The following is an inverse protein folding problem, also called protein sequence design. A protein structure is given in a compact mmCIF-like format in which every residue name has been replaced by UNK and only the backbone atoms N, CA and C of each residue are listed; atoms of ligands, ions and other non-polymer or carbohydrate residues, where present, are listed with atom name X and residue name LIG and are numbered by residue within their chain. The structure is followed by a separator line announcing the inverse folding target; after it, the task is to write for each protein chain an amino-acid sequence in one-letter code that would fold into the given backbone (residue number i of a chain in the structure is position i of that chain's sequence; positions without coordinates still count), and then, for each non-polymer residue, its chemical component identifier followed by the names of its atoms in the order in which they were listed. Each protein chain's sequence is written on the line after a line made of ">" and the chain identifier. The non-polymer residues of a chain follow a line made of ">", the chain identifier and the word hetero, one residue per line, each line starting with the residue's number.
data_IF_844485809376
#
_entry.id   IF_844485809376
#
_cell.length_a   1.000
_cell.length_b   1.000
_cell.length_c   1.000
_cell.angle_alpha   90.00
_cell.angle_beta   90.00
_cell.angle_gamma   90.00
#
_symmetry.space_group_name_H-M   'P 1'
#
loop_
_entity.id
_entity.type
_entity.pdbx_description
1 polymer ?
#
# COMPACT_ATOMS: atom_id res chain seq x y z
N UNK A 1 8.01 37.33 13.74
CA UNK A 1 8.37 36.05 14.28
C UNK A 1 9.13 35.37 12.95
N UNK A 2 8.69 35.43 11.72
CA UNK A 2 8.93 34.51 10.54
C UNK A 2 10.29 35.31 9.60
N UNK A 3 10.56 36.77 10.20
CA UNK A 3 11.99 37.61 9.95
C UNK A 3 13.11 36.91 10.65
N UNK A 4 12.98 36.55 11.83
CA UNK A 4 14.08 36.66 12.95
C UNK A 4 14.88 34.69 12.26
N UNK A 5 14.02 34.01 11.65
CA UNK A 5 14.38 32.30 11.46
C UNK A 5 14.75 32.21 10.05
N UNK A 6 14.32 33.00 9.81
CA UNK A 6 15.28 32.99 8.07
C UNK A 6 16.60 33.04 7.64
N UNK A 7 16.97 33.95 8.23
CA UNK A 7 18.83 34.27 8.59
C UNK A 7 19.24 32.83 8.76
N UNK A 8 19.10 31.92 9.85
CA UNK A 8 19.80 31.46 10.25
C UNK A 8 19.43 29.65 9.61
N UNK A 9 18.15 29.90 8.78
CA UNK A 9 17.67 29.07 7.67
C UNK A 9 18.64 28.83 6.62
N UNK A 10 18.75 30.05 5.93
CA UNK A 10 19.50 30.27 4.87
C UNK A 10 21.40 30.27 4.78
N UNK A 11 21.95 30.21 6.36
CA UNK A 11 22.73 30.18 6.51
C UNK A 11 23.19 28.31 6.56
N UNK A 12 22.28 27.71 7.84
CA UNK A 12 22.06 26.22 7.46
C UNK A 12 22.17 26.09 6.32
N UNK A 13 21.07 25.68 5.17
CA UNK A 13 21.11 25.52 4.21
C UNK A 13 22.09 25.43 3.25
N UNK A 14 23.34 26.67 3.34
CA UNK A 14 24.37 27.21 2.81
C UNK A 14 25.24 25.38 3.17
N UNK A 15 25.20 25.50 4.73
CA UNK A 15 26.70 24.88 4.95
C UNK A 15 26.09 23.66 4.82
N UNK A 16 24.94 23.45 4.67
CA UNK A 16 24.52 21.94 4.15
C UNK A 16 24.80 21.55 2.84
N UNK A 17 25.49 22.52 1.68
CA UNK A 17 25.92 22.61 0.64
C UNK A 17 24.47 22.61 -0.17
N UNK A 18 23.61 22.98 0.08
CA UNK A 18 22.50 23.48 -1.43
C UNK A 18 23.21 24.33 -2.24
N UNK A 19 22.65 23.84 -3.29
CA UNK A 19 23.49 24.86 -4.46
C UNK A 19 22.65 25.59 -5.07
N UNK A 20 21.67 26.04 -4.61
CA UNK A 20 20.45 27.01 -4.74
C UNK A 20 20.98 28.51 -3.62
N UNK A 21 20.65 29.47 -4.37
CA UNK A 21 21.17 30.64 -3.35
C UNK A 21 19.88 30.93 -2.87
N UNK A 22 19.28 31.02 -1.92
CA UNK A 22 18.17 31.05 -0.71
C UNK A 22 18.00 32.54 -0.34
N UNK A 23 17.40 33.65 -0.60
CA UNK A 23 16.84 35.11 -0.12
C UNK A 23 16.37 35.02 0.59
N UNK A 24 16.08 35.94 1.36
CA UNK A 24 14.70 36.70 2.05
C UNK A 24 13.46 36.88 1.14
N UNK A 25 13.75 37.71 0.42
CA UNK A 25 12.45 37.94 -0.79
C UNK A 25 11.87 37.27 -1.45
N UNK A 26 12.44 35.32 -1.44
CA UNK A 26 12.02 34.26 -2.10
C UNK A 26 10.69 33.98 -0.92
N UNK A 27 10.42 34.37 -0.30
CA UNK A 27 9.56 33.94 1.49
C UNK A 27 8.50 35.34 1.29
N UNK A 28 8.74 36.16 0.89
CA UNK A 28 7.58 37.23 0.85
C UNK A 28 6.27 36.97 0.37
N UNK A 29 6.33 36.60 -0.61
CA UNK A 29 4.91 35.63 -1.11
C UNK A 29 5.55 34.67 -1.50
N UNK A 30 4.07 33.59 -1.86
CA UNK A 30 3.86 32.16 -1.67
C UNK A 30 4.76 31.74 -2.89
N UNK A 31 6.52 30.84 -2.92
CA UNK A 31 6.83 30.21 -3.68
C UNK A 31 6.86 28.69 -3.75
N UNK A 32 6.12 28.11 -3.85
CA UNK A 32 6.07 26.51 -3.58
C UNK A 32 6.88 25.89 -4.48
N UNK A 33 7.49 26.24 -5.52
CA UNK A 33 8.72 25.70 -6.23
C UNK A 33 9.74 25.64 -5.64
N UNK A 34 10.01 26.43 -4.90
CA UNK A 34 11.31 27.14 -4.02
C UNK A 34 11.27 25.89 -2.88
N UNK A 35 10.22 25.82 -1.92
CA UNK A 35 9.76 25.20 -1.01
C UNK A 35 9.54 23.65 -1.75
N UNK A 36 9.39 23.15 -2.62
CA UNK A 36 9.46 22.04 -3.30
C UNK A 36 10.79 21.13 -3.52
N UNK A 37 11.72 21.94 -3.84
CA UNK A 37 12.83 21.96 -4.61
C UNK A 37 13.76 21.80 -3.35
N UNK A 38 13.51 22.47 -1.99
CA UNK A 38 14.45 22.84 -0.83
C UNK A 38 13.92 21.30 -0.10
N UNK A 39 12.70 21.12 -0.43
CA UNK A 39 12.18 19.42 0.82
C UNK A 39 12.50 18.21 0.08
N UNK A 40 12.62 18.26 -1.61
CA UNK A 40 13.17 17.34 -1.94
C UNK A 40 14.33 17.08 -1.79
N UNK A 41 15.10 18.16 -2.47
CA UNK A 41 17.34 17.72 -1.64
C UNK A 41 16.76 17.48 -0.11
N UNK A 42 16.27 17.96 0.83
CA UNK A 42 16.69 17.77 2.16
C UNK A 42 16.26 16.23 2.42
N UNK A 43 15.29 16.10 1.68
CA UNK A 43 14.77 14.31 1.86
C UNK A 43 15.40 13.74 1.51
N UNK A 44 16.46 13.85 -0.07
CA UNK A 44 17.90 12.92 -0.21
C UNK A 44 18.45 12.41 0.60
N UNK A 45 18.94 13.79 1.36
CA UNK A 45 20.20 14.32 2.13
C UNK A 45 19.48 12.96 3.55
N UNK A 46 18.48 12.29 3.30
CA UNK A 46 18.17 11.48 4.41
C UNK A 46 18.27 9.73 4.06
N UNK A 47 17.76 10.37 2.49
CA UNK A 47 17.49 8.78 2.23
C UNK A 47 17.81 9.10 0.21
N UNK A 48 18.45 8.37 -0.52
CA UNK A 48 18.89 8.79 -1.62
C UNK A 48 18.05 8.11 -2.57
N UNK A 49 17.69 6.98 -1.98
CA UNK A 49 16.78 6.53 -3.08
C UNK A 49 15.21 6.38 -2.65
N UNK A 50 14.89 7.77 -2.09
CA UNK A 50 13.40 8.15 -2.30
C UNK A 50 13.15 8.09 -3.10
N UNK A 51 11.58 7.50 -3.43
CA UNK A 51 10.53 7.71 -3.98
C UNK A 51 9.34 8.32 -3.69
N UNK A 52 9.74 10.20 -3.60
CA UNK A 52 8.94 11.17 -3.45
C UNK A 52 8.85 11.90 -5.15
N UNK A 53 7.85 11.76 -5.80
CA UNK A 53 6.99 12.32 -6.92
C UNK A 53 7.99 13.63 -7.07
N UNK A 54 8.84 14.31 -7.95
CA UNK A 54 9.24 15.09 -8.42
C UNK A 54 8.44 16.37 -9.29
N UNK A 55 7.03 16.14 -9.56
CA UNK A 55 6.24 16.79 -10.32
C UNK A 55 5.24 17.31 -9.57
N UNK A 56 5.36 18.66 -9.76
CA UNK A 56 4.38 19.51 -8.49
C UNK A 56 3.76 20.70 -9.48
N UNK A 57 2.99 20.93 -10.61
CA UNK A 57 2.65 21.49 -11.92
C UNK A 57 1.37 21.72 -11.32
N UNK A 58 0.68 20.58 -11.29
CA UNK A 58 -0.69 20.42 -10.28
C UNK A 58 -1.30 20.98 -9.07
N UNK A 59 -2.01 21.48 -8.92
CA UNK A 59 -2.69 21.64 -7.29
C UNK A 59 -2.66 20.32 -6.61
N UNK A 60 -3.28 19.41 -7.35
CA UNK A 60 -3.07 17.69 -6.74
C UNK A 60 -1.51 17.57 -6.64
N UNK A 61 -0.72 17.48 -7.93
CA UNK A 61 0.40 17.31 -7.27
C UNK A 61 1.35 17.59 -6.29
N UNK A 62 0.63 19.08 -5.87
CA UNK A 62 1.68 19.51 -4.82
C UNK A 62 0.69 19.25 -3.46
N UNK A 63 -0.45 18.50 -3.36
CA UNK A 63 -1.03 18.31 -2.26
C UNK A 63 -0.19 17.00 -1.68
N UNK A 64 -0.20 15.78 -3.42
CA UNK A 64 0.24 14.45 -3.52
C UNK A 64 1.99 15.04 -2.92
N UNK A 65 2.66 15.74 -3.27
CA UNK A 65 4.09 16.16 -2.89
C UNK A 65 4.40 16.20 -1.54
N UNK A 66 3.49 17.19 -0.99
CA UNK A 66 3.74 17.78 0.49
C UNK A 66 2.79 16.68 1.58
N UNK A 67 2.16 16.01 1.70
CA UNK A 67 1.67 14.29 2.03
C UNK A 67 2.83 13.78 1.78
N UNK A 68 3.42 13.43 1.47
CA UNK A 68 4.48 12.43 0.36
C UNK A 68 5.68 12.66 1.79
N UNK A 69 6.16 14.00 1.36
CA UNK A 69 7.07 14.38 2.42
C UNK A 69 7.05 14.60 3.49
N UNK A 70 5.78 14.96 4.41
CA UNK A 70 5.19 14.54 5.59
C UNK A 70 5.55 13.36 6.44
N UNK A 71 4.72 12.69 5.50
CA UNK A 71 4.84 11.20 5.72
C UNK A 71 6.31 10.49 6.00
N UNK A 72 7.06 10.99 4.97
CA UNK A 72 8.49 10.74 4.97
C UNK A 72 9.61 10.82 6.25
N UNK A 73 9.35 12.17 6.17
CA UNK A 73 9.85 13.09 7.71
C UNK A 73 9.08 12.71 8.99
N UNK A 74 7.95 12.06 9.37
CA UNK A 74 7.75 11.82 9.82
C UNK A 74 7.92 10.15 10.36
N UNK A 75 8.02 9.49 9.21
CA UNK A 75 8.15 7.51 9.81
C UNK A 75 9.94 7.35 9.86
N UNK A 76 10.49 8.41 8.80
CA UNK A 76 12.37 8.10 8.83
C UNK A 76 12.61 8.68 9.62
N UNK A 77 12.77 10.18 9.98
CA UNK A 77 13.31 11.09 10.59
C UNK A 77 12.51 11.18 11.99
N UNK A 78 11.29 11.00 12.24
CA UNK A 78 10.44 11.29 13.44
C UNK A 78 10.03 12.82 13.34
N UNK A 79 10.62 13.36 12.58
CA UNK A 79 10.13 15.11 12.53
C UNK A 79 8.64 15.17 12.29
N UNK A 80 7.72 15.91 13.08
CA UNK A 80 6.98 16.32 12.34
C UNK A 80 6.37 17.66 11.66
N UNK A 81 5.85 17.53 10.88
CA UNK A 81 5.92 18.61 9.59
C UNK A 81 4.23 19.32 9.60
N UNK A 82 4.21 20.61 9.92
CA UNK A 82 2.64 21.38 9.52
C UNK A 82 2.56 20.80 8.02
N UNK A 83 1.76 20.32 7.38
CA UNK A 83 1.33 20.26 5.47
C UNK A 83 1.08 21.59 5.34
N UNK A 84 -0.07 22.24 5.99
CA UNK A 84 -0.66 23.72 5.22
C UNK A 84 0.11 24.74 5.26
N UNK A 85 1.01 24.90 6.69
CA UNK A 85 1.71 25.64 6.55
C UNK A 85 3.15 25.65 5.27
N UNK A 86 3.48 24.64 4.92
CA UNK A 86 4.40 23.93 3.94
C UNK A 86 3.59 24.19 3.13
N UNK A 87 2.47 24.12 2.53
CA UNK A 87 1.49 24.43 1.24
C UNK A 87 1.73 25.98 0.65
N UNK A 88 1.23 26.58 1.81
CA UNK A 88 1.28 28.11 1.77
C UNK A 88 2.49 28.37 1.43
N UNK A 89 3.58 27.98 1.27
CA UNK A 89 4.94 28.19 0.52
C UNK A 89 5.65 29.61 1.01
N UNK A 90 5.30 30.50 2.03
CA UNK A 90 5.73 32.00 2.38
C UNK A 90 6.40 31.58 3.67
N UNK A 91 6.42 33.26 4.20
CA UNK A 91 7.36 32.83 5.79
C UNK A 91 7.08 31.73 6.55
N UNK A 92 5.69 31.07 6.59
CA UNK A 92 5.63 29.92 7.54
C UNK A 92 6.14 28.61 6.79
N UNK A 93 6.18 28.51 5.54
CA UNK A 93 7.19 27.15 5.29
C UNK A 93 8.19 27.16 5.73
N UNK A 94 9.08 28.19 6.08
CA UNK A 94 10.47 28.75 6.62
C UNK A 94 11.00 27.86 7.81
N UNK A 95 9.71 28.43 8.68
CA UNK A 95 9.80 27.50 10.34
C UNK A 95 9.62 25.93 9.89
N UNK A 96 8.80 25.23 9.16
CA UNK A 96 8.58 23.66 8.64
C UNK A 96 9.90 23.41 8.22
N UNK A 97 10.87 23.45 7.73
CA UNK A 97 11.83 23.43 6.63
C UNK A 97 12.68 23.40 7.76
N UNK A 98 12.85 24.38 8.55
CA UNK A 98 14.13 24.82 9.56
C UNK A 98 13.84 23.60 10.02
N UNK A 99 13.16 22.96 10.78
CA UNK A 99 13.15 21.68 11.79
C UNK A 99 13.70 20.74 11.15
N UNK A 100 13.80 20.32 10.14
CA UNK A 100 14.33 19.79 9.09
C UNK A 100 16.07 19.77 8.93
N UNK A 101 16.13 20.98 8.73
CA UNK A 101 17.38 21.79 8.70
C UNK A 101 18.30 21.68 9.60
N UNK A 102 17.66 21.64 10.91
CA UNK A 102 18.25 22.24 12.31
C UNK A 102 19.04 20.61 12.33
N UNK A 103 18.17 19.47 12.32
CA UNK A 103 18.51 18.13 12.37
C UNK A 103 19.73 17.73 12.00
N UNK A 104 19.66 17.62 10.46
CA UNK A 104 20.37 17.64 9.30
C UNK A 104 21.97 18.41 9.97
N UNK A 105 21.81 19.70 10.01
CA UNK A 105 22.70 20.69 10.35
C UNK A 105 23.60 20.39 11.76
N UNK A 106 22.77 19.83 12.64
CA UNK A 106 23.36 19.66 13.85
C UNK A 106 24.05 17.92 14.11
N UNK A 107 23.26 17.36 12.93
CA UNK A 107 24.54 15.79 12.91
C UNK A 107 25.47 16.24 12.04
N UNK A 108 25.99 17.32 11.34
CA UNK A 108 27.03 18.05 10.41
C UNK A 108 27.83 18.59 11.50
N UNK A 109 27.48 19.47 12.05
CA UNK A 109 28.26 19.86 13.48
C UNK A 109 28.63 19.53 14.46
N UNK A 110 27.75 18.22 14.47
CA UNK A 110 28.05 17.45 16.00
C UNK A 110 29.46 16.88 16.25
N UNK A 111 30.18 16.88 15.18
CA UNK A 111 31.93 17.40 15.18
C UNK A 111 32.35 18.21 15.79
N UNK A 112 31.75 18.77 16.82
CA UNK A 112 32.15 19.70 17.62
C UNK A 112 30.94 20.55 17.98
N UNK A 113 30.21 20.07 19.71
CA UNK A 113 29.27 20.78 20.59
C UNK A 113 28.21 20.74 20.23
N UNK A 114 27.81 20.42 22.31
CA UNK A 114 26.50 20.05 22.02
C UNK A 114 25.56 20.72 22.36
N UNK A 115 24.25 20.13 22.54
CA UNK A 115 22.95 20.17 22.88
C UNK A 115 22.43 21.26 22.63
N UNK A 116 21.49 22.07 22.11
CA UNK A 116 20.40 22.90 21.78
C UNK A 116 18.68 22.72 22.58
N UNK A 117 18.58 22.19 23.60
CA UNK A 117 17.25 22.35 24.21
C UNK A 117 16.09 23.04 22.92
N UNK A 118 15.37 22.26 22.34
CA UNK A 118 14.11 22.64 21.63
C UNK A 118 12.80 22.20 22.68
N UNK A 119 12.31 23.37 22.89
CA UNK A 119 11.18 23.28 24.03
C UNK A 119 10.07 22.35 23.28
N UNK A 120 9.51 21.63 24.51
CA UNK A 120 8.32 20.78 24.22
C UNK A 120 6.78 21.37 24.27
N UNK A 121 6.48 22.19 23.17
CA UNK A 121 5.11 22.51 23.45
C UNK A 121 4.38 22.41 22.53
N UNK A 122 2.90 21.23 22.74
CA UNK A 122 2.29 21.21 22.11
C UNK A 122 1.86 19.58 21.39
N UNK A 123 2.58 18.66 22.06
CA UNK A 123 2.50 16.97 21.69
C UNK A 123 1.01 16.87 21.66
N UNK A 124 -0.21 17.31 21.97
CA UNK A 124 -1.65 16.81 22.20
C UNK A 124 -2.90 17.22 21.06
N UNK A 125 -2.37 17.08 19.67
CA UNK A 125 -3.73 17.40 19.02
C UNK A 125 -2.63 16.46 17.65
N UNK A 126 -3.35 16.09 16.64
CA UNK A 126 -2.86 14.89 15.77
C UNK A 126 -3.00 13.45 15.63
N UNK A 127 -3.58 12.82 16.19
CA UNK A 127 -3.75 11.64 16.09
C UNK A 127 -3.21 11.51 14.76
N UNK A 128 -2.08 10.19 14.66
CA UNK A 128 -1.90 9.83 12.79
C UNK A 128 -2.95 9.01 12.60
N UNK A 129 -3.93 8.94 11.80
CA UNK A 129 -4.31 7.97 11.51
C UNK A 129 -4.08 7.34 10.78
N UNK A 130 -2.88 6.11 11.31
CA UNK A 130 -2.20 5.41 10.20
C UNK A 130 -2.70 4.05 10.03
N UNK A 131 -3.87 3.84 10.49
CA UNK A 131 -4.72 2.52 10.30
C UNK A 131 -5.35 2.55 9.10
N UNK A 132 -5.92 3.87 8.54
CA UNK A 132 -6.56 3.73 7.40
C UNK A 132 -5.45 3.94 5.97
N UNK A 133 -4.23 4.16 6.03
CA UNK A 133 -3.27 4.06 5.15
C UNK A 133 -2.81 2.70 4.93
N UNK A 134 -2.49 1.85 6.02
CA UNK A 134 -1.75 0.57 6.08
C UNK A 134 -2.45 -0.76 5.45
N UNK A 135 -4.29 -0.04 4.92
CA UNK A 135 -4.70 -1.12 3.84
C UNK A 135 -4.28 -0.65 2.42
N UNK A 136 -4.37 0.75 2.64
CA UNK A 136 -3.73 1.25 0.89
C UNK A 136 -2.25 0.98 0.31
N UNK A 137 -1.40 0.70 1.17
CA UNK A 137 -0.39 0.41 1.06
C UNK A 137 -0.03 -1.22 0.55
N UNK A 138 -0.70 -2.03 1.75
CA UNK A 138 -1.25 -3.08 1.32
C UNK A 138 -1.88 -3.52 0.05
N UNK A 139 -2.75 -2.72 -0.58
CA UNK A 139 -3.82 -2.79 -1.66
C UNK A 139 -2.35 -2.54 -2.79
N UNK A 140 -1.82 -1.40 -2.82
CA UNK A 140 -0.84 -0.79 -3.92
C UNK A 140 0.33 -2.14 -3.97
N UNK A 141 1.03 -2.61 -2.79
CA UNK A 141 1.89 -3.59 -3.50
C UNK A 141 1.29 -5.19 -3.46
N UNK A 142 0.04 -5.30 -3.63
CA UNK A 142 -0.80 -6.11 -4.03
C UNK A 142 -1.20 -6.19 -5.89
N UNK A 143 -1.54 -4.93 -6.04
CA UNK A 143 -1.74 -4.24 -7.18
C UNK A 143 -0.45 -4.33 -7.98
N UNK A 144 0.70 -4.04 -7.35
CA UNK A 144 1.74 -3.90 -8.14
C UNK A 144 2.72 -5.86 -8.57
N UNK A 145 2.10 -6.51 -7.61
CA UNK A 145 2.13 -7.88 -7.84
C UNK A 145 1.35 -8.28 -8.95
N UNK A 146 0.30 -8.32 -9.10
CA UNK A 146 -0.89 -8.26 -9.97
C UNK A 146 -0.07 -8.04 -11.56
N UNK A 147 0.50 -6.60 -11.66
CA UNK A 147 0.67 -5.86 -12.82
C UNK A 147 2.28 -6.59 -13.12
N UNK A 148 2.74 -7.12 -12.56
CA UNK A 148 4.15 -7.81 -12.78
C UNK A 148 3.88 -9.08 -13.33
N UNK A 149 2.60 -10.02 -12.50
CA UNK A 149 2.63 -11.10 -12.84
C UNK A 149 1.00 -11.39 -14.51
N UNK A 150 0.98 -10.28 -14.54
CA UNK A 150 -0.27 -10.25 -15.56
C UNK A 150 0.50 -9.65 -16.91
N UNK A 151 1.71 -9.13 -16.53
CA UNK A 151 2.70 -9.07 -17.63
C UNK A 151 3.51 -9.51 -18.19
N UNK A 152 3.97 -10.34 -17.37
CA UNK A 152 4.69 -12.08 -17.57
C UNK A 152 3.42 -12.71 -18.58
N UNK A 153 2.42 -13.07 -17.79
CA UNK A 153 1.39 -13.61 -18.60
C UNK A 153 1.01 -13.13 -20.13
N UNK A 154 1.12 -11.77 -19.96
CA UNK A 154 1.14 -11.02 -21.76
C UNK A 154 2.15 -11.20 -22.58
N UNK A 155 3.48 -11.20 -21.69
CA UNK A 155 4.57 -11.07 -22.33
C UNK A 155 4.71 -12.91 -22.87
N UNK A 156 4.46 -13.58 -22.57
CA UNK A 156 4.29 -15.21 -23.19
C UNK A 156 3.10 -15.43 -24.15
N UNK A 157 1.74 -14.60 -24.00
CA UNK A 157 0.57 -14.58 -24.74
C UNK A 157 1.22 -14.16 -26.13
N UNK A 158 1.83 -12.97 -26.10
CA UNK A 158 2.02 -12.33 -26.68
C UNK A 158 3.51 -12.81 -28.10
N UNK A 159 3.82 -13.79 -27.28
CA UNK A 159 5.41 -14.51 -27.83
C UNK A 159 4.47 -15.71 -28.38
N UNK A 160 3.43 -16.09 -28.17
CA UNK A 160 2.81 -17.34 -28.85
C UNK A 160 1.85 -16.55 -30.22
N UNK A 161 1.26 -15.10 -30.23
CA UNK A 161 0.22 -14.86 -31.34
C UNK A 161 1.03 -15.23 -32.65
N UNK A 162 2.42 -14.87 -33.09
CA UNK A 162 2.76 -15.24 -35.05
C UNK A 162 2.05 -16.93 -34.67
N UNK A 163 2.58 -17.43 -33.96
CA UNK A 163 2.63 -19.14 -34.31
C UNK A 163 0.51 -19.15 -34.41
N UNK A 164 -0.12 -18.55 -33.59
CA UNK A 164 -1.20 -18.73 -32.97
C UNK A 164 -2.36 -18.31 -34.10
N UNK A 165 -1.70 -16.65 -34.97
CA UNK A 165 -1.97 -16.14 -36.03
C UNK A 165 -2.27 -17.26 -37.32
N UNK A 166 -1.08 -17.74 -37.81
CA UNK A 166 -1.03 -18.43 -38.61
C UNK A 166 -2.19 -19.84 -38.49
N UNK A 167 -1.88 -20.46 -37.45
CA UNK A 167 -2.64 -21.65 -36.88
C UNK A 167 -4.43 -21.33 -37.17
N UNK A 168 -4.75 -20.05 -36.68
CA UNK A 168 -6.05 -19.22 -36.84
C UNK A 168 -6.42 -19.02 -37.93
N UNK A 169 -5.48 -18.42 -39.26
CA UNK A 169 -5.75 -18.37 -40.16
C UNK A 169 -6.06 -19.52 -41.03
N UNK A 170 -5.32 -20.50 -40.97
CA UNK A 170 -5.43 -22.03 -41.65
C UNK A 170 -6.76 -22.41 -41.19
N UNK A 171 -7.09 -22.59 -39.87
CA UNK A 171 -8.41 -23.03 -39.32
C UNK A 171 -9.58 -22.03 -39.94
N UNK A 172 -9.19 -21.11 -40.61
CA UNK A 172 -10.47 -20.41 -41.08
C UNK A 172 -10.84 -20.65 -41.93
N UNK A 173 -9.68 -20.57 -43.02
CA UNK A 173 -9.71 -20.90 -44.33
C UNK A 173 -10.49 -22.60 -44.53
N UNK A 174 -10.12 -23.51 -44.00
CA UNK A 174 -10.50 -24.95 -43.60
C UNK A 174 -11.78 -24.68 -44.03
N UNK A 175 -12.38 -25.19 -45.06
CA UNK A 175 -14.27 -25.68 -44.96
C UNK A 175 -14.55 -26.21 -43.95
N UNK A 176 -15.88 -25.82 -43.13
CA UNK A 176 -16.14 -26.61 -42.52
C UNK A 176 -16.92 -28.06 -42.46
N UNK A 177 -16.24 -29.11 -41.91
CA UNK A 177 -16.55 -30.42 -42.04
C UNK A 177 -17.91 -30.94 -41.14
N UNK A 178 -18.82 -31.02 -41.49
CA UNK A 178 -20.18 -30.86 -40.74
C UNK A 178 -19.94 -32.44 -39.70
N UNK A 179 -19.45 -33.25 -40.31
CA UNK A 179 -19.35 -34.22 -39.87
C UNK A 179 -18.03 -34.32 -38.64
N UNK A 180 -16.88 -33.72 -38.51
CA UNK A 180 -16.29 -33.39 -37.55
C UNK A 180 -17.05 -32.69 -36.21
N UNK A 181 -17.73 -31.48 -37.16
CA UNK A 181 -17.84 -30.60 -36.23
C UNK A 181 -19.28 -31.73 -35.19
N UNK A 182 -19.85 -32.72 -35.97
CA UNK A 182 -20.98 -33.44 -35.28
C UNK A 182 -20.28 -34.18 -33.91
N UNK A 183 -19.12 -34.81 -34.20
CA UNK A 183 -18.54 -35.84 -33.68
C UNK A 183 -18.09 -35.03 -32.51
N UNK A 184 -17.30 -34.07 -32.71
CA UNK A 184 -16.66 -33.06 -31.72
C UNK A 184 -18.28 -32.46 -30.75
N UNK A 185 -19.62 -32.59 -31.32
CA UNK A 185 -20.66 -32.20 -30.24
C UNK A 185 -20.84 -33.95 -29.29
N UNK A 186 -21.19 -34.55 -29.94
CA UNK A 186 -20.86 -35.77 -29.14
C UNK A 186 -20.33 -35.80 -27.90
N UNK A 187 -18.87 -35.96 -28.55
CA UNK A 187 -18.13 -36.20 -27.89
C UNK A 187 -18.04 -35.09 -26.47
N UNK A 188 -18.23 -33.76 -26.94
CA UNK A 188 -18.73 -33.16 -25.65
C UNK A 188 -20.01 -32.78 -24.39
N UNK A 189 -20.68 -33.64 -25.11
CA UNK A 189 -21.73 -34.04 -24.30
C UNK A 189 -21.80 -35.55 -23.64
N UNK A 190 -21.00 -36.53 -24.56
CA UNK A 190 -20.50 -38.00 -23.59
C UNK A 190 -19.28 -37.40 -22.37
N UNK A 191 -18.48 -36.22 -22.76
CA UNK A 191 -17.88 -35.81 -21.69
C UNK A 191 -18.61 -34.95 -20.52
N UNK A 192 -19.57 -34.38 -20.51
CA UNK A 192 -20.96 -33.30 -19.73
C UNK A 192 -21.58 -34.14 -19.12
N UNK A 193 -22.06 -35.45 -19.69
CA UNK A 193 -22.89 -36.64 -18.93
C UNK A 193 -21.82 -37.61 -18.11
N UNK A 194 -20.59 -37.51 -18.55
CA UNK A 194 -19.64 -37.93 -18.05
C UNK A 194 -19.44 -37.51 -16.41
N UNK A 195 -19.74 -35.91 -16.11
CA UNK A 195 -19.16 -35.08 -15.45
C UNK A 195 -20.57 -34.88 -14.34
N UNK A 196 -21.71 -34.55 -15.03
CA UNK A 196 -23.04 -35.21 -14.39
C UNK A 196 -23.04 -36.52 -13.56
N UNK A 197 -22.58 -37.57 -14.00
CA UNK A 197 -22.43 -38.80 -13.13
C UNK A 197 -21.79 -38.96 -12.29
N UNK A 198 -20.36 -38.20 -12.36
CA UNK A 198 -19.90 -37.85 -11.29
C UNK A 198 -20.65 -37.23 -10.15
N UNK A 199 -20.89 -36.23 -10.18
CA UNK A 199 -21.18 -35.09 -9.42
C UNK A 199 -22.19 -35.69 -8.94
N UNK A 200 -23.48 -36.58 -9.34
CA UNK A 200 -24.29 -37.74 -8.49
C UNK A 200 -23.85 -38.61 -7.95
N UNK A 201 -22.46 -39.10 -7.87
CA UNK A 201 -21.90 -39.88 -7.03
C UNK A 201 -21.32 -39.52 -5.46
N UNK A 202 -20.55 -38.11 -5.88
CA UNK A 202 -20.25 -37.90 -4.77
C UNK A 202 -21.64 -36.69 -4.09
N UNK A 203 -22.38 -36.54 -4.61
CA UNK A 203 -23.44 -36.44 -3.78
C UNK A 203 -24.42 -37.44 -2.91
N UNK A 204 -24.12 -38.26 -3.64
CA UNK A 204 -24.90 -39.97 -2.51
C UNK A 204 -23.84 -39.93 -1.69
N UNK A 205 -22.44 -39.85 -2.24
CA UNK A 205 -21.24 -40.00 -0.87
C UNK A 205 -21.81 -39.00 -0.07
N UNK A 206 -21.87 -37.80 0.07
CA UNK A 206 -22.28 -36.70 0.72
C UNK A 206 -23.19 -36.75 2.03
N UNK A 207 -24.75 -37.29 1.02
CA UNK A 207 -25.80 -37.95 1.88
C UNK A 207 -25.47 -39.05 2.58
N UNK A 208 -24.81 -39.90 2.41
CA UNK A 208 -24.18 -41.12 3.39
C UNK A 208 -23.68 -40.84 4.54
N UNK A 209 -22.67 -39.79 4.21
CA UNK A 209 -21.57 -38.82 5.20
C UNK A 209 -22.37 -38.49 6.30
N UNK A 210 -23.53 -37.54 5.63
CA UNK A 210 -24.47 -36.92 6.47
C UNK A 210 -25.25 -37.81 7.34
N UNK A 211 -25.36 -38.73 6.85
CA UNK A 211 -26.74 -39.96 7.82
C UNK A 211 -25.56 -40.19 8.78
N UNK A 212 -24.66 -40.61 8.27
CA UNK A 212 -23.94 -41.05 9.64
C UNK A 212 -23.15 -40.37 10.84
N UNK A 213 -22.76 -38.94 10.35
CA UNK A 213 -22.74 -38.07 11.53
C UNK A 213 -23.78 -37.66 11.97
N UNK A 214 -24.79 -37.60 11.54
CA UNK A 214 -26.36 -37.35 12.63
C UNK A 214 -26.77 -38.44 13.29
N UNK A 215 -26.48 -39.70 13.06
CA UNK A 215 -26.29 -40.72 14.08
C UNK A 215 -25.37 -40.39 14.99
N UNK A 216 -24.22 -40.33 14.78
CA UNK A 216 -23.03 -40.51 15.46
C UNK A 216 -23.40 -38.84 16.49
N UNK A 217 -24.00 -37.81 16.37
CA UNK A 217 -24.52 -36.72 17.29
C UNK A 217 -25.58 -37.27 17.79
N UNK A 218 -26.49 -38.08 17.33
CA UNK A 218 -27.40 -38.12 18.35
C UNK A 218 -27.06 -39.35 19.08
N UNK A 219 -26.23 -40.07 18.77
CA UNK A 219 -25.74 -41.49 20.03
C UNK A 219 -25.02 -40.16 20.93
N UNK A 220 -24.41 -39.22 20.37
CA UNK A 220 -23.34 -37.93 21.28
C UNK A 220 -24.44 -37.82 22.55
N UNK A 221 -25.45 -36.87 21.95
CA UNK A 221 -26.42 -36.23 22.45
C UNK A 221 -27.21 -37.19 23.57
N UNK A 222 -26.90 -38.31 23.53
CA UNK A 222 -28.17 -38.88 24.55
C UNK A 222 -26.87 -39.76 25.65
N UNK A 223 -25.88 -40.13 25.24
CA UNK A 223 -24.59 -40.26 26.40
C UNK A 223 -24.40 -38.82 27.02
N UNK A 224 -24.55 -37.93 26.50
CA UNK A 224 -24.27 -36.74 27.22
C UNK A 224 -25.00 -36.07 28.10
N UNK A 225 -26.70 -36.10 27.65
CA UNK A 225 -27.46 -35.77 29.05
C UNK A 225 -27.52 -37.20 29.91
N UNK A 226 -27.38 -38.33 29.65
CA UNK A 226 -27.01 -39.52 30.55
C UNK A 226 -25.68 -39.08 31.66
N UNK A 227 -24.76 -38.82 31.39
CA UNK A 227 -24.06 -38.17 32.22
C UNK A 227 -24.54 -37.16 33.08
N UNK A 228 -25.27 -35.67 32.35
CA UNK A 228 -25.28 -34.70 33.40
C UNK A 228 -26.65 -35.03 34.08
N UNK A 229 -27.27 -36.00 33.75
CA UNK A 229 -28.37 -36.46 34.78
C UNK A 229 -27.49 -37.08 35.87
N UNK A 230 -26.63 -37.63 36.06
CA UNK A 230 -26.02 -38.58 36.82
C UNK A 230 -25.02 -37.49 37.89
N UNK A 231 -24.34 -36.52 37.01
CA UNK A 231 -23.57 -35.36 37.73
C UNK A 231 -24.33 -34.28 38.55
N UNK A 232 -25.44 -33.81 37.82
CA UNK A 232 -26.84 -33.47 38.75
C UNK A 232 -26.95 -34.25 40.35
N UNK A 233 -27.31 -35.80 39.95
CA UNK A 233 -27.43 -36.86 40.87
C UNK A 233 -26.45 -36.58 42.30
N UNK A 234 -25.32 -36.81 41.84
CA UNK A 234 -23.86 -36.18 42.54
C UNK A 234 -23.98 -35.04 43.00
N UNK A 235 -24.37 -33.89 42.49
CA UNK A 235 -24.23 -32.70 43.27
C UNK A 235 -25.05 -32.26 43.82
N UNK A 236 -26.33 -32.86 44.22
CA UNK A 236 -27.68 -32.97 44.50
C UNK A 236 -27.45 -33.88 46.24
N UNK A 237 -26.65 -34.54 46.36
CA UNK A 237 -26.43 -35.37 47.11
C UNK A 237 -25.13 -34.70 48.09
N UNK A 238 -24.84 -32.96 48.13
CA UNK A 238 -23.89 -32.48 48.82
C UNK A 238 -24.27 -31.34 49.38
#
# INVERSE_FOLDING_TARGET
>A
ACVLVLPDFTEMMRALGYPRLISMENFHTPNFILVSEVLLWLVRRYEPQTAIPAAVETEQDRVFFIKAVAQFMATKAHIKLNTKKLYQADGYAVKELLKVTSVLYSAMSTKGVEQAELSEEDSSKFKFDLGSKIADLKAARQLASEIASRGASLYDLLGKEVALREARAESIARPLEINEAEKAVKIAIDSVLEQVQKTKDMLNNVALDEASLEAKIEKRKVELERSQKRLETLQSVR
#
